data_IF_675105934609
#
_entry.id   IF_675105934609
#
_cell.length_a   1.000
_cell.length_b   1.000
_cell.length_c   1.000
_cell.angle_alpha   90.00
_cell.angle_beta   90.00
_cell.angle_gamma   90.00
#
_symmetry.space_group_name_H-M   'P 1'
#
loop_
_entity.id
_entity.type
_entity.pdbx_description
1 polymer ?
#
# COMPACT_ATOMS: atom_id res chain seq x y z
N UNK A 1 1.91 14.27 -5.23
CA UNK A 1 3.66 14.74 -4.54
C UNK A 1 3.87 15.34 -5.57
N UNK A 2 4.19 16.67 -5.29
CA UNK A 2 4.86 17.82 -6.53
C UNK A 2 6.74 17.23 -5.77
N UNK A 3 7.82 17.42 -6.87
CA UNK A 3 9.21 17.59 -6.22
C UNK A 3 9.42 18.48 -7.04
N UNK A 4 10.55 19.72 -6.77
CA UNK A 4 11.15 20.46 -7.40
C UNK A 4 11.91 20.00 -8.43
N UNK A 5 12.28 21.04 -9.21
CA UNK A 5 12.38 20.96 -10.77
C UNK A 5 13.81 20.53 -10.83
N UNK A 6 15.21 20.85 -9.89
CA UNK A 6 16.57 20.56 -9.67
C UNK A 6 16.91 19.25 -8.87
N UNK A 7 17.51 18.35 -8.81
CA UNK A 7 18.61 17.68 -8.06
C UNK A 7 19.34 18.45 -7.02
N UNK A 8 18.89 17.69 -5.52
CA UNK A 8 18.83 16.42 -5.36
C UNK A 8 16.98 16.69 -4.94
N UNK A 9 16.03 15.61 -5.34
CA UNK A 9 14.72 15.55 -5.05
C UNK A 9 14.57 15.93 -3.91
N UNK A 10 13.71 16.92 -3.95
CA UNK A 10 13.00 17.36 -2.51
C UNK A 10 11.73 17.25 -2.55
N UNK A 11 11.07 17.33 -2.01
CA UNK A 11 9.46 17.46 -1.80
C UNK A 11 8.90 18.74 -2.03
N UNK A 12 8.16 19.31 -1.97
CA UNK A 12 7.56 20.62 -2.02
C UNK A 12 5.75 20.93 -2.43
N UNK A 13 5.14 19.97 -2.38
CA UNK A 13 3.68 19.70 -2.00
C UNK A 13 3.42 18.23 -1.72
N UNK A 14 2.63 18.26 -1.34
CA UNK A 14 1.84 16.71 -1.03
C UNK A 14 0.01 17.05 -0.99
N UNK A 15 -0.26 16.51 -2.10
CA UNK A 15 -1.87 16.41 -2.91
C UNK A 15 -2.66 15.26 -2.17
N UNK A 16 -3.95 15.44 -2.27
CA UNK A 16 -5.01 14.20 -1.99
C UNK A 16 -5.40 13.94 -0.88
N UNK A 17 -5.59 15.09 0.22
CA UNK A 17 -5.75 15.06 1.78
C UNK A 17 -7.53 14.67 1.89
N UNK A 18 -8.08 14.27 1.16
CA UNK A 18 -9.68 13.77 1.03
C UNK A 18 -9.62 12.97 2.28
N UNK A 19 -8.74 12.16 2.27
CA UNK A 19 -8.97 10.91 3.20
C UNK A 19 -8.30 11.27 4.60
N UNK A 20 -7.55 12.10 4.93
CA UNK A 20 -6.89 12.75 5.64
C UNK A 20 -7.48 12.67 7.10
N UNK A 21 -7.29 12.34 8.22
CA UNK A 21 -7.43 12.38 9.88
C UNK A 21 -6.56 11.97 10.81
N UNK A 22 -6.98 12.43 12.17
CA UNK A 22 -5.86 11.81 13.29
C UNK A 22 -6.30 10.24 13.41
N UNK A 23 -5.26 9.64 13.42
CA UNK A 23 -4.59 8.41 13.81
C UNK A 23 -3.62 7.92 14.31
N UNK A 24 -3.37 6.85 14.06
CA UNK A 24 -1.81 6.39 14.93
C UNK A 24 -1.21 6.55 13.37
N UNK A 25 0.16 6.92 12.97
CA UNK A 25 0.91 7.22 12.29
C UNK A 25 1.33 5.80 11.30
N UNK A 26 1.56 4.43 12.32
CA UNK A 26 1.46 3.10 11.93
C UNK A 26 0.58 2.60 10.37
N UNK A 27 -0.59 3.43 10.62
CA UNK A 27 -1.88 3.03 9.87
C UNK A 27 -1.41 3.63 8.46
N UNK A 28 -0.71 4.25 8.36
CA UNK A 28 -0.05 5.20 6.84
C UNK A 28 1.44 4.42 6.69
N UNK A 29 2.19 4.31 7.97
CA UNK A 29 2.95 3.15 7.61
C UNK A 29 2.81 1.86 6.61
N UNK A 30 1.84 1.05 7.54
CA UNK A 30 1.34 0.04 6.75
C UNK A 30 0.66 -0.10 5.88
N UNK A 31 0.41 0.94 5.35
CA UNK A 31 -0.42 1.04 3.96
C UNK A 31 0.70 1.71 2.97
N UNK A 32 1.56 2.20 3.06
CA UNK A 32 2.83 2.40 2.22
C UNK A 32 3.17 1.43 2.05
N UNK A 33 3.83 0.68 3.41
CA UNK A 33 4.45 -0.95 2.89
C UNK A 33 3.82 -2.44 2.24
N UNK A 34 2.50 -2.06 1.91
CA UNK A 34 1.70 -2.81 1.05
C UNK A 34 1.66 -2.92 -0.30
N UNK A 35 2.21 -1.47 -0.66
CA UNK A 35 2.51 -1.04 -1.84
C UNK A 35 3.96 -0.39 -2.20
N UNK A 36 4.85 -0.82 -1.40
CA UNK A 36 6.19 -0.83 -1.38
C UNK A 36 6.96 -1.93 -2.05
N UNK A 37 7.19 -2.53 -3.49
CA UNK A 37 7.29 -3.54 -4.03
C UNK A 37 8.63 -3.42 -4.23
N UNK A 38 9.27 -4.53 -3.96
CA UNK A 38 10.89 -5.16 -3.78
C UNK A 38 10.70 -6.01 -4.68
N UNK A 39 11.93 -6.16 -5.48
CA UNK A 39 12.72 -7.19 -6.50
C UNK A 39 12.53 -8.51 -6.26
N UNK A 40 11.74 -9.23 -7.12
CA UNK A 40 10.90 -10.48 -6.55
C UNK A 40 9.75 -11.00 -5.32
N UNK A 41 9.34 -9.45 -5.79
CA UNK A 41 7.48 -9.39 -5.04
C UNK A 41 6.95 -10.63 -6.02
N UNK A 42 5.49 -10.72 -5.69
CA UNK A 42 4.78 -12.16 -6.27
C UNK A 42 3.62 -10.69 -6.31
N UNK A 43 3.24 -10.90 -7.67
CA UNK A 43 2.26 -9.81 -8.07
C UNK A 43 1.19 -10.00 -7.18
N UNK A 44 0.14 -9.25 -6.68
CA UNK A 44 -1.53 -9.57 -5.87
C UNK A 44 -2.27 -9.01 -7.07
N UNK A 45 -2.62 -9.57 -7.91
CA UNK A 45 -3.78 -9.09 -8.74
C UNK A 45 -3.26 -7.81 -9.64
N UNK A 46 -4.40 -7.09 -9.49
CA UNK A 46 -4.59 -5.76 -9.87
C UNK A 46 -4.10 -4.83 -9.10
N UNK A 47 -3.43 -4.97 -7.87
CA UNK A 47 -3.44 -4.41 -6.86
C UNK A 47 -2.04 -3.92 -6.93
N UNK A 48 -0.96 -4.55 -7.78
CA UNK A 48 0.65 -4.16 -7.86
C UNK A 48 0.68 -3.67 -9.33
N UNK A 49 -0.52 -2.16 -9.42
CA UNK A 49 0.26 -1.71 -10.46
C UNK A 49 0.99 -0.91 -10.65
N UNK A 50 2.41 -0.94 -11.13
CA UNK A 50 3.45 -0.26 -11.18
C UNK A 50 4.11 -0.33 -10.01
N UNK A 51 5.30 -1.49 -9.99
CA UNK A 51 6.63 -1.44 -9.69
C UNK A 51 7.51 -0.63 -9.76
N UNK A 52 7.69 0.42 -9.48
CA UNK A 52 8.81 1.34 -9.58
C UNK A 52 9.48 1.64 -8.22
N UNK A 53 9.10 0.96 -7.41
CA UNK A 53 10.14 0.60 -6.06
C UNK A 53 10.61 -0.38 -6.08
N UNK A 54 10.76 -1.09 -7.63
CA UNK A 54 11.91 -2.03 -7.43
C UNK A 54 12.97 -1.69 -8.38
N UNK A 55 13.08 -0.72 -9.18
CA UNK A 55 13.98 -0.42 -9.93
C UNK A 55 14.95 0.28 -8.79
N UNK A 56 16.40 -0.17 -9.55
CA UNK A 56 17.68 0.32 -8.66
C UNK A 56 17.60 1.81 -7.89
N UNK A 57 18.03 1.78 -6.47
CA UNK A 57 18.02 3.37 -6.16
C UNK A 57 16.85 3.70 -5.39
N UNK A 58 15.84 2.85 -5.27
CA UNK A 58 14.87 2.18 -4.27
C UNK A 58 15.65 2.01 -2.97
N UNK A 59 14.85 2.59 -1.74
CA UNK A 59 15.25 1.48 -0.69
C UNK A 59 14.18 0.24 -0.30
N UNK A 60 14.98 -0.68 0.10
CA UNK A 60 13.70 -1.69 0.61
C UNK A 60 12.67 -1.24 1.79
N UNK A 61 12.03 -2.05 1.89
CA UNK A 61 10.90 -1.81 3.40
C UNK A 61 11.66 -1.53 4.36
N UNK A 62 12.63 -2.93 4.81
CA UNK A 62 13.00 -2.99 5.98
C UNK A 62 13.83 -1.50 6.29
N UNK A 63 14.55 -0.80 4.87
CA UNK A 63 15.32 0.48 5.52
C UNK A 63 14.49 1.57 5.65
N UNK A 64 13.32 1.47 4.90
CA UNK A 64 12.40 2.30 5.11
C UNK A 64 11.87 2.53 6.50
N UNK A 65 11.59 1.35 6.82
CA UNK A 65 11.23 1.52 8.58
C UNK A 65 12.20 1.61 9.51
N UNK A 66 13.38 1.13 9.12
CA UNK A 66 14.44 1.88 10.28
C UNK A 66 14.76 3.01 10.16
N UNK A 67 13.90 3.42 8.88
CA UNK A 67 14.54 5.17 8.71
C UNK A 67 13.78 5.57 9.75
N UNK A 68 12.09 5.19 9.31
CA UNK A 68 11.14 5.88 10.08
C UNK A 68 10.87 5.67 11.43
N UNK A 69 11.68 4.92 12.11
CA UNK A 69 12.02 4.08 13.24
C UNK A 69 12.35 5.37 14.07
N UNK A 70 13.87 5.49 13.43
CA UNK A 70 14.93 5.96 13.81
C UNK A 70 14.61 7.95 14.39
N UNK A 71 13.54 8.33 12.93
CA UNK A 71 13.34 9.48 12.87
C UNK A 71 12.11 9.76 13.37
N UNK A 72 10.95 9.10 13.67
CA UNK A 72 10.02 9.52 14.67
C UNK A 72 10.21 8.96 15.68
N UNK A 73 11.24 8.30 16.70
CA UNK A 73 11.27 7.87 17.60
C UNK A 73 10.11 6.74 18.14
N UNK A 74 9.25 6.09 17.06
CA UNK A 74 8.15 5.46 17.49
C UNK A 74 8.44 4.30 17.63
N UNK A 75 8.05 3.06 18.13
CA UNK A 75 8.45 1.29 17.98
C UNK A 75 7.23 0.79 16.82
N UNK A 76 8.58 0.11 15.80
CA UNK A 76 7.65 -0.95 14.61
C UNK A 76 6.99 -2.30 15.27
N UNK A 77 7.00 -2.47 16.73
CA UNK A 77 6.61 -3.45 17.10
C UNK A 77 5.24 -4.34 16.81
N UNK A 78 4.75 -2.92 16.41
CA UNK A 78 2.74 -3.63 16.27
C UNK A 78 2.77 -3.20 14.85
N UNK A 79 4.14 -3.41 13.56
CA UNK A 79 3.88 -2.68 12.72
C UNK A 79 2.77 -4.18 11.63
N UNK A 80 2.89 -5.52 12.10
CA UNK A 80 2.65 -5.87 11.27
C UNK A 80 0.50 -6.35 11.61
N UNK A 81 0.41 -5.88 12.50
CA UNK A 81 -1.21 -5.51 13.08
C UNK A 81 -1.70 -4.29 12.09
N UNK A 82 -0.77 -3.50 11.99
CA UNK A 82 -1.06 -2.52 10.86
C UNK A 82 -0.97 -2.92 9.37
N UNK A 83 -0.42 -3.15 9.19
CA UNK A 83 0.21 -4.54 7.56
C UNK A 83 -1.20 -4.88 7.43
N UNK A 84 -1.53 -6.24 8.44
CA UNK A 84 -2.87 -7.24 8.17
C UNK A 84 -4.23 -5.80 7.97
N UNK A 85 -4.35 -4.78 8.98
CA UNK A 85 -5.28 -4.10 8.50
C UNK A 85 -5.15 -2.70 7.15
N UNK A 86 -4.14 -2.76 6.68
CA UNK A 86 -4.13 -2.30 5.25
C UNK A 86 -4.60 -3.15 4.57
N UNK A 87 -3.79 -4.65 4.52
CA UNK A 87 -4.09 -5.60 3.49
C UNK A 87 -5.77 -5.89 3.53
N UNK A 88 -6.57 -5.69 4.66
CA UNK A 88 -7.98 -6.21 5.05
C UNK A 88 -8.48 -4.61 4.37
N UNK A 89 -7.85 -2.99 4.55
CA UNK A 89 -8.64 -2.24 3.85
C UNK A 89 -8.08 -2.02 2.62
N UNK A 90 -7.69 -2.84 1.85
CA UNK A 90 -7.03 -2.87 -0.16
C UNK A 90 -8.70 -4.42 -0.17
N UNK A 91 -8.43 -5.12 0.79
CA UNK A 91 -9.99 -6.06 0.02
C UNK A 91 -11.06 -5.44 0.65
N UNK A 92 -11.92 -4.47 1.25
CA UNK A 92 -12.69 -3.76 1.36
C UNK A 92 -12.94 -2.98 -0.25
N UNK A 93 -11.89 -1.78 0.01
CA UNK A 93 -11.57 -1.22 -1.64
C UNK A 93 -11.64 -1.84 -2.72
N UNK A 94 -10.98 -2.72 -3.09
CA UNK A 94 -10.97 -3.78 -4.14
C UNK A 94 -12.62 -4.36 -4.45
N UNK A 95 -13.22 -4.89 -3.59
CA UNK A 95 -14.72 -5.40 -3.37
C UNK A 95 -15.64 -4.89 -3.75
N UNK A 96 -15.76 -3.63 -2.54
CA UNK A 96 -16.73 -2.23 -3.34
C UNK A 96 -16.35 -1.70 -4.80
N UNK A 97 -15.05 -1.64 -5.09
CA UNK A 97 -15.11 -1.74 -6.58
C UNK A 97 -15.57 -2.39 -7.48
N UNK A 98 -15.11 -4.10 -7.19
CA UNK A 98 -15.59 -5.12 -7.89
C UNK A 98 -17.29 -4.85 -8.49
N UNK A 99 -18.01 -5.34 -6.93
CA UNK A 99 -19.52 -4.84 -7.14
C UNK A 99 -20.20 -3.93 -7.79
N UNK A 100 -19.73 -2.63 -7.76
CA UNK A 100 -19.51 -1.64 -8.61
C UNK A 100 -20.21 -1.46 -9.85
N UNK A 101 -18.60 -2.55 -10.42
CA UNK A 101 -18.68 -2.54 -11.82
C UNK A 101 -19.46 -4.09 -12.42
N UNK A 102 -19.74 -4.77 -11.50
CA UNK A 102 -21.32 -5.83 -11.68
C UNK A 102 -22.25 -5.37 -11.54
N UNK A 103 -22.92 -4.21 -11.05
CA UNK A 103 -24.12 -3.64 -10.84
C UNK A 103 -24.34 -3.00 -12.02
N UNK A 104 -23.41 -2.36 -12.64
CA UNK A 104 -23.25 -1.52 -14.20
C UNK A 104 -23.19 0.07 -13.61
N UNK A 105 -22.23 0.27 -12.18
CA UNK A 105 -22.95 1.69 -11.91
C UNK A 105 -21.21 2.30 -12.32
N UNK A 106 -20.48 1.77 -13.38
CA UNK A 106 -19.41 1.89 -13.90
C UNK A 106 -19.06 1.14 -14.89
N UNK A 107 -18.47 1.87 -15.88
CA UNK A 107 -17.66 1.30 -16.93
C UNK A 107 -17.02 0.81 -17.34
N UNK A 108 -15.77 0.76 -16.28
CA UNK A 108 -14.54 0.50 -16.47
C UNK A 108 -14.09 -0.68 -16.44
N UNK A 109 -13.58 -1.57 -17.50
CA UNK A 109 -13.24 -2.93 -17.77
C UNK A 109 -12.33 -3.01 -16.83
N UNK A 110 -11.47 -2.41 -16.28
CA UNK A 110 -10.55 -2.88 -15.47
C UNK A 110 -11.17 -3.23 -14.40
N UNK A 111 -11.92 -2.41 -13.80
CA UNK A 111 -12.63 -3.31 -12.52
C UNK A 111 -13.62 -4.23 -11.85
N UNK A 112 -13.87 -4.85 -13.70
CA UNK A 112 -14.18 -6.02 -13.77
C UNK A 112 -12.92 -7.37 -13.64
N UNK A 113 -11.90 -6.98 -13.50
CA UNK A 113 -11.03 -7.57 -13.15
C UNK A 113 -10.49 -8.16 -11.89
N UNK A 114 -10.89 -6.82 -11.28
CA UNK A 114 -10.64 -7.04 -9.63
C UNK A 114 -11.27 -8.60 -8.78
N UNK A 115 -12.10 -9.22 -9.62
CA UNK A 115 -12.88 -10.55 -8.12
C UNK A 115 -11.43 -11.33 -7.80
N UNK A 116 -10.50 -11.35 -8.21
CA UNK A 116 -9.60 -12.17 -8.44
C UNK A 116 -8.52 -11.83 -7.48
N UNK A 117 -8.37 -10.89 -7.32
CA UNK A 117 -7.42 -9.89 -6.57
C UNK A 117 -7.58 -10.07 -5.26
N UNK A 118 -9.25 -9.57 -5.27
CA UNK A 118 -10.10 -9.69 -3.87
C UNK A 118 -9.42 -11.11 -3.25
N UNK A 119 -9.52 -12.02 -3.61
CA UNK A 119 -9.46 -13.34 -2.76
C UNK A 119 -7.80 -13.21 -2.46
N UNK A 120 -6.96 -12.63 -3.56
CA UNK A 120 -5.51 -13.02 -3.38
C UNK A 120 -5.34 -12.41 -2.05
N UNK A 121 -5.64 -10.58 -1.84
CA UNK A 121 -5.33 -9.80 -0.88
C UNK A 121 -5.68 -10.25 0.44
N UNK A 122 -7.05 -11.13 0.80
CA UNK A 122 -7.57 -11.47 1.98
C UNK A 122 -6.40 -12.79 1.98
N UNK A 123 -6.38 -13.69 1.69
CA UNK A 123 -4.89 -14.57 1.84
C UNK A 123 -4.01 -13.97 1.96
N UNK A 124 -3.11 -13.14 1.27
CA UNK A 124 -2.00 -12.39 2.38
C UNK A 124 -2.16 -11.63 2.93
N UNK A 125 -3.72 -11.59 3.55
CA UNK A 125 -3.82 -10.91 4.93
C UNK A 125 -3.96 -12.03 5.94
N UNK A 126 -4.21 -12.92 5.55
CA UNK A 126 -4.26 -14.03 6.82
C UNK A 126 -2.15 -14.54 6.45
N UNK A 127 -1.62 -14.46 5.63
CA UNK A 127 -0.60 -14.67 6.14
C UNK A 127 0.08 -13.79 7.04
N UNK A 128 -0.20 -12.56 6.28
CA UNK A 128 0.99 -11.49 7.35
C UNK A 128 0.51 -11.89 8.86
N UNK A 129 -0.79 -11.95 8.88
CA UNK A 129 -0.99 -12.24 10.54
C UNK A 129 -0.81 -13.67 10.97
N UNK A 130 -0.25 -14.51 10.21
CA UNK A 130 -0.05 -15.92 10.79
C UNK A 130 1.40 -15.98 11.00
N UNK A 131 2.42 -15.13 10.10
CA UNK A 131 3.92 -15.49 10.27
C UNK A 131 4.58 -14.02 9.92
N UNK A 132 3.91 -13.03 10.56
CA UNK A 132 4.35 -11.91 10.36
C UNK A 132 4.73 -11.09 9.16
N UNK A 133 5.39 -10.05 8.84
CA UNK A 133 6.08 -9.51 7.50
C UNK A 133 7.03 -9.65 6.83
#
# INVERSE_FOLDING_TARGET
TMLAAHAPARVVAIFDWEMATIGDPLADLGYLMIHWLEPGDRPIGAFNLQGVTTLPGFPSRRQLIERYEERSGRSMHALDWYLTLALWKAVVFMEGNYKRALEGSTDDPFLKTFGEGVVQLARRAVEVTDQGF
#
